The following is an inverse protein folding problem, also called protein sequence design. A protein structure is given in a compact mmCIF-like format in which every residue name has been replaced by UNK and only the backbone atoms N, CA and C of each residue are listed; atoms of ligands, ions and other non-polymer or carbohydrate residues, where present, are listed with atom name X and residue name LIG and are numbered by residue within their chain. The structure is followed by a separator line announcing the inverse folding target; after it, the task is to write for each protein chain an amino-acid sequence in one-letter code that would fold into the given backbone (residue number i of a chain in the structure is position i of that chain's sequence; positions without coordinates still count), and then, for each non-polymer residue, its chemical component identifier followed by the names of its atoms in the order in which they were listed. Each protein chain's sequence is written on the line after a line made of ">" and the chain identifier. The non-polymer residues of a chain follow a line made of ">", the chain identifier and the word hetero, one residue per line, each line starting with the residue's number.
data_IF_878681831323
#
_entry.id   IF_878681831323
#
_cell.length_a   1.000
_cell.length_b   1.000
_cell.length_c   1.000
_cell.angle_alpha   90.00
_cell.angle_beta   90.00
_cell.angle_gamma   90.00
#
_symmetry.space_group_name_H-M   'P 1'
#
loop_
_entity.id
_entity.type
_entity.pdbx_description
1 polymer ?
#
# COMPACT_ATOMS: atom_id res chain seq x y z
N UNK A 1 -1.66 -32.96 -36.86
CA UNK A 1 -2.21 -33.34 -35.44
C UNK A 1 -0.99 -33.71 -34.69
N UNK A 2 -0.94 -33.29 -33.40
CA UNK A 2 -0.10 -34.11 -32.38
C UNK A 2 -1.37 -35.63 -31.63
N UNK A 3 -0.98 -36.83 -31.92
CA UNK A 3 -1.27 -37.72 -31.40
C UNK A 3 -1.68 -37.83 -30.09
N UNK A 4 -0.51 -36.98 -29.52
CA UNK A 4 -1.03 -37.22 -27.61
C UNK A 4 -1.36 -35.96 -27.08
N UNK A 5 -2.18 -34.85 -27.86
CA UNK A 5 -2.44 -33.86 -27.16
C UNK A 5 -3.88 -34.50 -27.63
N UNK A 6 -4.50 -35.49 -28.90
CA UNK A 6 -5.74 -35.80 -28.84
C UNK A 6 -6.12 -36.83 -27.63
N UNK A 7 -5.09 -37.56 -27.46
CA UNK A 7 -5.49 -38.58 -27.05
C UNK A 7 -5.88 -37.85 -24.92
N UNK A 8 -4.59 -36.88 -25.11
CA UNK A 8 -4.65 -36.05 -23.66
C UNK A 8 -6.25 -35.39 -23.28
N UNK A 9 -6.94 -34.27 -24.69
CA UNK A 9 -7.96 -34.26 -24.81
C UNK A 9 -9.28 -34.88 -24.82
N UNK A 10 -9.15 -36.50 -24.85
CA UNK A 10 -9.98 -37.80 -24.92
C UNK A 10 -10.19 -37.96 -23.35
N UNK A 11 -9.00 -37.93 -22.86
CA UNK A 11 -9.25 -37.87 -21.16
C UNK A 11 -10.24 -36.79 -20.19
N UNK A 12 -10.36 -35.77 -20.71
CA UNK A 12 -10.76 -34.16 -20.15
C UNK A 12 -12.10 -34.76 -19.26
N UNK A 13 -12.77 -35.67 -19.50
CA UNK A 13 -13.85 -36.30 -18.67
C UNK A 13 -13.56 -36.95 -17.56
N UNK A 14 -12.78 -37.67 -17.31
CA UNK A 14 -12.28 -38.39 -16.14
C UNK A 14 -11.66 -38.03 -15.23
N UNK A 15 -11.84 -38.26 -13.94
CA UNK A 15 -11.28 -37.73 -12.66
C UNK A 15 -9.71 -37.79 -12.57
N UNK A 16 -9.13 -37.01 -11.89
CA UNK A 16 -7.10 -37.24 -11.66
C UNK A 16 -6.58 -38.30 -11.93
N UNK A 17 -7.26 -39.18 -10.80
CA UNK A 17 -6.82 -40.78 -10.73
C UNK A 17 -6.54 -41.36 -12.17
N UNK A 18 -7.98 -41.16 -12.69
CA UNK A 18 -7.71 -41.96 -14.00
C UNK A 18 -7.35 -41.30 -14.99
N UNK A 19 -6.90 -40.05 -14.77
CA UNK A 19 -5.88 -39.81 -16.13
C UNK A 19 -4.81 -39.81 -15.89
N UNK A 20 -4.55 -39.80 -14.82
CA UNK A 20 -2.92 -40.34 -14.23
C UNK A 20 -2.33 -42.08 -14.19
N UNK A 21 -3.78 -42.75 -14.16
CA UNK A 21 -3.21 -44.11 -14.65
C UNK A 21 -3.06 -44.54 -16.01
N UNK A 22 -3.89 -43.58 -17.09
CA UNK A 22 -3.80 -43.83 -18.49
C UNK A 22 -2.90 -42.77 -18.83
N UNK A 23 -1.96 -42.04 -18.58
CA UNK A 23 -0.91 -41.49 -19.10
C UNK A 23 0.56 -41.52 -18.34
N UNK A 24 0.54 -42.78 -17.54
CA UNK A 24 1.11 -43.71 -16.78
C UNK A 24 2.60 -43.74 -17.64
N UNK A 25 1.92 -44.17 -18.95
CA UNK A 25 3.45 -44.81 -20.05
C UNK A 25 3.52 -43.98 -21.22
N UNK A 26 3.38 -42.28 -20.50
CA UNK A 26 4.13 -40.94 -20.98
C UNK A 26 5.43 -41.38 -20.30
N UNK A 27 6.70 -40.98 -21.30
CA UNK A 27 7.92 -40.11 -20.94
C UNK A 27 7.52 -38.96 -20.34
N UNK A 28 7.79 -38.90 -18.58
CA UNK A 28 8.08 -37.80 -17.98
C UNK A 28 7.66 -36.12 -18.66
N UNK A 29 8.72 -36.26 -19.43
CA UNK A 29 8.81 -34.98 -19.83
C UNK A 29 7.75 -34.71 -21.13
N UNK A 30 7.28 -35.88 -21.65
CA UNK A 30 5.96 -35.66 -22.91
C UNK A 30 4.55 -35.32 -22.12
N UNK A 31 4.24 -36.19 -20.96
CA UNK A 31 3.70 -35.96 -20.18
C UNK A 31 3.14 -34.43 -20.08
N UNK A 32 4.24 -34.23 -19.08
CA UNK A 32 4.22 -32.34 -18.27
C UNK A 32 4.09 -31.34 -19.92
N UNK A 33 4.72 -31.80 -21.13
CA UNK A 33 4.45 -30.68 -22.19
C UNK A 33 2.81 -31.03 -22.52
N UNK A 34 2.21 -31.89 -22.99
CA UNK A 34 1.45 -32.26 -23.07
C UNK A 34 -0.07 -31.66 -22.09
N UNK A 35 0.36 -31.89 -20.80
CA UNK A 35 -0.93 -31.68 -19.83
C UNK A 35 -0.23 -30.03 -19.41
N UNK A 36 0.78 -29.32 -19.93
CA UNK A 36 0.63 -27.84 -19.83
C UNK A 36 -0.23 -27.38 -21.35
N UNK A 37 -0.42 -27.97 -22.18
CA UNK A 37 -0.80 -27.58 -23.44
C UNK A 37 -2.46 -27.28 -23.11
N UNK A 38 -3.11 -28.84 -22.43
CA UNK A 38 -4.22 -29.01 -22.44
C UNK A 38 -4.87 -27.84 -21.33
N UNK A 39 -3.74 -27.81 -20.16
CA UNK A 39 -4.39 -26.41 -19.30
C UNK A 39 -4.65 -25.55 -19.46
N UNK A 40 -3.09 -25.00 -20.64
CA UNK A 40 -3.68 -23.72 -21.07
C UNK A 40 -5.31 -23.56 -21.75
N UNK A 41 -5.68 -24.84 -23.09
CA UNK A 41 -6.18 -24.88 -23.87
C UNK A 41 -7.54 -24.54 -22.67
N UNK A 42 -7.94 -25.08 -21.94
CA UNK A 42 -9.10 -24.91 -20.57
C UNK A 42 -9.29 -23.90 -20.05
N UNK A 43 -7.70 -23.11 -19.40
CA UNK A 43 -7.86 -21.80 -18.83
C UNK A 43 -8.01 -20.79 -20.20
N UNK A 44 -7.57 -20.58 -21.34
CA UNK A 44 -8.16 -19.79 -22.49
C UNK A 44 -9.57 -20.22 -23.34
N UNK A 45 -10.16 -21.02 -23.42
CA UNK A 45 -11.89 -21.60 -23.30
C UNK A 45 -12.63 -21.36 -22.15
N UNK A 46 -12.45 -21.01 -20.88
CA UNK A 46 -13.11 -20.62 -20.07
C UNK A 46 -13.08 -19.31 -19.96
N UNK A 47 -11.74 -18.58 -20.30
CA UNK A 47 -11.65 -17.24 -19.76
C UNK A 47 -13.02 -17.04 -21.39
N UNK A 48 -12.70 -17.26 -22.36
CA UNK A 48 -13.14 -16.93 -23.90
C UNK A 48 -15.31 -17.40 -23.53
N UNK A 49 -14.79 -18.37 -22.96
CA UNK A 49 -16.93 -18.44 -22.24
C UNK A 49 -17.32 -17.28 -21.02
N UNK A 50 -16.35 -17.41 -20.58
CA UNK A 50 -17.12 -15.89 -19.84
C UNK A 50 -16.93 -14.72 -20.30
N UNK A 51 -15.83 -14.03 -21.38
CA UNK A 51 -16.24 -12.56 -22.08
C UNK A 51 -17.10 -12.78 -22.87
N UNK A 52 -17.84 -14.22 -23.19
CA UNK A 52 -18.96 -14.45 -24.12
C UNK A 52 -18.86 -13.42 -25.62
N UNK A 53 -18.21 -12.72 -25.84
CA UNK A 53 -17.99 -12.18 -26.95
C UNK A 53 -18.46 -10.47 -26.36
N UNK A 54 -18.66 -10.35 -25.17
CA UNK A 54 -18.57 -8.60 -23.92
C UNK A 54 -17.29 -7.95 -24.76
N UNK A 55 -17.62 -6.50 -24.79
CA UNK A 55 -16.40 -5.88 -24.84
C UNK A 55 -15.89 -5.59 -23.42
N UNK A 56 -14.72 -6.11 -22.81
CA UNK A 56 -14.28 -5.57 -21.98
C UNK A 56 -13.96 -4.37 -21.60
N UNK A 57 -13.83 -3.26 -22.34
CA UNK A 57 -13.19 -2.28 -22.33
C UNK A 57 -14.55 -1.30 -22.21
N UNK A 58 -15.66 -1.65 -22.81
CA UNK A 58 -17.21 -0.97 -22.09
C UNK A 58 -17.95 -1.34 -21.01
N UNK A 59 -17.77 -2.60 -20.53
CA UNK A 59 -17.58 -3.17 -19.49
C UNK A 59 -17.22 -2.43 -17.88
N UNK A 60 -15.65 -2.19 -18.52
CA UNK A 60 -15.26 -1.53 -17.57
C UNK A 60 -15.37 0.15 -17.18
N UNK A 61 -15.65 0.48 -18.62
CA UNK A 61 -16.50 1.99 -18.59
C UNK A 61 -17.44 2.32 -18.27
N UNK A 62 -18.42 0.97 -17.66
CA UNK A 62 -19.60 1.26 -17.83
C UNK A 62 -20.50 0.96 -16.02
N UNK A 63 -19.64 -0.13 -15.67
CA UNK A 63 -19.97 -0.83 -14.14
C UNK A 63 -18.07 -1.64 -13.97
N UNK A 64 -17.35 -1.35 -13.81
CA UNK A 64 -16.32 -2.06 -13.54
C UNK A 64 -16.45 -3.35 -12.10
N UNK A 65 -17.47 -3.49 -11.17
CA UNK A 65 -17.37 -4.91 -10.61
C UNK A 65 -17.49 -5.78 -10.84
N UNK A 66 -17.67 -6.32 -12.00
CA UNK A 66 -18.03 -7.65 -12.45
C UNK A 66 -16.52 -8.05 -13.07
N UNK A 67 -15.81 -7.27 -13.48
CA UNK A 67 -14.48 -7.73 -14.07
C UNK A 67 -13.05 -7.32 -13.05
N UNK A 68 -13.41 -6.17 -11.53
CA UNK A 68 -12.85 -6.56 -10.08
C UNK A 68 -13.42 -7.90 -9.26
N UNK A 69 -14.39 -7.94 -9.94
CA UNK A 69 -14.41 -9.87 -9.23
C UNK A 69 -13.88 -10.41 -9.34
N UNK A 70 -13.99 -10.78 -10.90
CA UNK A 70 -13.57 -11.38 -11.42
C UNK A 70 -11.63 -11.52 -11.80
N UNK A 71 -11.27 -12.36 -11.85
CA UNK A 71 -9.35 -12.05 -11.72
C UNK A 71 -9.14 -12.25 -13.78
N UNK A 72 -10.14 -13.22 -14.15
CA UNK A 72 -9.43 -13.99 -15.13
C UNK A 72 -10.01 -12.61 -16.31
N UNK A 73 -11.03 -11.97 -16.26
CA UNK A 73 -11.83 -10.77 -16.98
C UNK A 73 -10.70 -9.37 -16.43
N UNK A 74 -10.24 -9.51 -15.25
CA UNK A 74 -9.43 -8.04 -15.10
C UNK A 74 -8.00 -8.52 -15.43
N UNK A 75 -7.38 -9.63 -15.55
CA UNK A 75 -6.08 -10.19 -16.08
C UNK A 75 -6.41 -10.31 -17.91
N UNK A 76 -7.51 -10.36 -18.19
CA UNK A 76 -7.47 -10.20 -19.65
C UNK A 76 -7.70 -8.70 -20.03
N UNK A 77 -8.41 -7.74 -19.26
CA UNK A 77 -8.46 -6.57 -19.60
C UNK A 77 -6.68 -5.73 -19.54
N UNK A 78 -5.77 -5.82 -18.59
CA UNK A 78 -5.08 -5.36 -18.50
C UNK A 78 -3.79 -6.26 -19.65
N UNK A 79 -4.07 -7.62 -20.00
CA UNK A 79 -3.37 -7.85 -21.21
C UNK A 79 -2.71 -9.11 -20.48
N UNK A 80 -2.36 -9.29 -18.77
CA UNK A 80 -2.12 -10.59 -18.61
C UNK A 80 -2.33 -11.75 -18.93
N UNK A 81 -1.16 -12.81 -19.14
CA UNK A 81 -1.91 -14.12 -18.68
C UNK A 81 -2.69 -14.86 -17.77
N UNK A 82 -3.82 -15.94 -18.18
CA UNK A 82 -4.35 -16.63 -17.31
C UNK A 82 -3.97 -17.31 -16.70
N UNK A 83 -3.20 -18.09 -17.65
CA UNK A 83 -2.08 -19.29 -16.39
C UNK A 83 -1.01 -18.51 -15.77
N UNK A 84 -0.65 -18.50 -14.67
CA UNK A 84 -0.10 -18.00 -13.77
C UNK A 84 1.16 -18.68 -13.61
N UNK A 85 1.75 -19.96 -13.88
CA UNK A 85 2.75 -20.38 -14.13
C UNK A 85 4.04 -19.41 -15.12
N UNK A 86 3.15 -18.92 -16.41
CA UNK A 86 3.74 -18.94 -17.55
C UNK A 86 4.25 -17.21 -16.85
N UNK A 87 3.24 -16.48 -16.21
CA UNK A 87 3.58 -15.57 -15.73
C UNK A 87 4.97 -15.38 -14.51
N UNK A 88 4.63 -16.19 -13.58
CA UNK A 88 5.74 -16.57 -12.63
C UNK A 88 6.93 -16.41 -13.20
N UNK A 89 7.02 -17.26 -14.30
CA UNK A 89 8.40 -17.83 -14.72
C UNK A 89 8.69 -16.46 -16.03
N UNK A 90 7.49 -16.05 -16.14
CA UNK A 90 8.41 -14.10 -16.98
C UNK A 90 8.70 -13.91 -16.11
N UNK A 91 8.07 -13.27 -14.85
CA UNK A 91 8.26 -12.66 -13.83
C UNK A 91 9.97 -12.84 -13.31
N UNK A 92 9.91 -13.84 -12.55
CA UNK A 92 11.12 -14.61 -12.44
C UNK A 92 12.85 -14.43 -13.33
N UNK A 93 12.13 -14.33 -14.79
CA UNK A 93 13.25 -14.45 -15.55
C UNK A 93 13.76 -12.71 -15.99
N UNK A 94 12.74 -11.96 -16.08
CA UNK A 94 12.88 -10.61 -16.22
C UNK A 94 13.25 -10.42 -14.36
N UNK A 95 13.11 -10.45 -13.88
CA UNK A 95 13.87 -10.06 -12.58
C UNK A 95 15.36 -10.91 -11.93
N UNK A 96 15.49 -11.45 -13.00
CA UNK A 96 16.83 -12.35 -13.18
C UNK A 96 16.23 -13.21 -10.75
N UNK A 97 15.45 -13.83 -10.92
CA UNK A 97 15.27 -14.57 -9.75
C UNK A 97 14.86 -13.77 -8.22
N UNK A 98 15.01 -12.05 -8.49
CA UNK A 98 14.58 -11.30 -6.96
C UNK A 98 13.06 -11.43 -6.82
N UNK A 99 12.18 -11.58 -8.02
CA UNK A 99 10.83 -11.59 -7.44
C UNK A 99 10.52 -13.31 -8.37
N UNK A 100 9.85 -14.20 -7.57
CA UNK A 100 9.80 -15.20 -8.16
C UNK A 100 8.26 -15.66 -8.65
N UNK A 101 7.47 -14.20 -8.08
CA UNK A 101 5.60 -14.40 -8.83
C UNK A 101 5.23 -12.57 -8.90
N UNK A 102 4.47 -12.49 -9.47
CA UNK A 102 3.96 -10.99 -10.07
C UNK A 102 3.20 -9.99 -8.72
N UNK A 103 3.03 -10.82 -7.66
CA UNK A 103 2.48 -10.37 -6.56
C UNK A 103 3.47 -9.46 -5.49
N UNK A 104 5.03 -10.84 -5.57
CA UNK A 104 5.91 -9.79 -5.03
C UNK A 104 6.88 -8.97 -5.89
N UNK A 105 6.46 -9.18 -7.09
CA UNK A 105 7.30 -7.88 -7.74
C UNK A 105 6.58 -6.64 -7.43
N UNK A 106 5.25 -6.48 -7.65
CA UNK A 106 4.44 -5.21 -7.47
C UNK A 106 4.78 -4.71 -6.30
N UNK A 107 4.78 -6.06 -5.26
CA UNK A 107 4.93 -5.10 -3.28
C UNK A 107 6.26 -4.75 -3.74
N UNK A 108 7.54 -5.35 -3.93
CA UNK A 108 8.41 -4.40 -3.98
C UNK A 108 8.76 -3.52 -4.67
N UNK A 109 8.18 -3.29 -5.84
CA UNK A 109 7.69 -1.83 -6.49
C UNK A 109 7.35 -0.99 -5.54
N UNK A 110 5.91 -1.57 -5.42
CA UNK A 110 5.24 -0.24 -4.39
C UNK A 110 5.58 0.09 -3.33
N UNK A 111 6.42 -0.72 -2.30
CA UNK A 111 6.85 -0.85 -0.94
C UNK A 111 8.60 -0.29 -1.23
N UNK A 112 8.77 0.28 -2.07
CA UNK A 112 10.18 0.71 -2.49
C UNK A 112 10.88 1.47 -1.51
N UNK A 113 9.89 2.20 -0.64
CA UNK A 113 10.45 3.08 0.14
C UNK A 113 10.76 2.73 1.42
N UNK A 114 10.32 1.22 2.08
CA UNK A 114 10.68 0.31 2.85
C UNK A 114 11.37 -0.97 2.85
N UNK A 115 11.77 -1.32 1.20
CA UNK A 115 12.22 -2.32 1.16
C UNK A 115 12.61 -2.28 -0.37
N UNK A 116 13.75 -1.40 -0.67
CA UNK A 116 14.56 -1.25 -2.03
C UNK A 116 15.15 -2.32 -2.42
N UNK A 117 14.69 -2.87 -3.63
CA UNK A 117 15.18 -4.12 -4.02
C UNK A 117 15.96 -4.42 -5.56
N UNK A 118 17.02 -4.76 -5.71
CA UNK A 118 18.22 -4.67 -6.77
C UNK A 118 16.94 -4.87 -8.47
N UNK A 119 15.68 -4.12 -8.46
CA UNK A 119 15.39 -4.10 -9.87
C UNK A 119 15.71 -3.63 -10.77
N UNK A 120 16.12 -4.87 -12.13
CA UNK A 120 16.38 -4.06 -13.33
C UNK A 120 15.46 -3.16 -14.22
N UNK A 121 16.04 -2.56 -14.91
CA UNK A 121 15.14 -1.36 -15.71
C UNK A 121 13.64 -1.81 -16.06
N UNK A 122 13.91 -3.47 -16.90
CA UNK A 122 12.87 -4.25 -17.51
C UNK A 122 11.71 -4.74 -16.63
N UNK A 123 12.36 -4.60 -15.49
CA UNK A 123 11.36 -5.10 -13.49
C UNK A 123 10.01 -4.17 -14.14
N UNK A 124 10.84 -2.89 -13.74
CA UNK A 124 10.20 -1.76 -13.61
C UNK A 124 9.09 -1.18 -14.80
N UNK A 125 9.81 -1.63 -16.00
CA UNK A 125 8.64 -1.75 -17.40
C UNK A 125 7.84 -3.00 -17.38
N UNK A 126 8.08 -3.84 -16.60
CA UNK A 126 6.95 -5.02 -16.55
C UNK A 126 5.85 -4.39 -15.82
N UNK A 127 6.07 -3.83 -14.77
CA UNK A 127 5.00 -3.50 -13.54
C UNK A 127 4.10 -2.02 -14.56
N UNK A 128 4.80 -1.35 -14.81
CA UNK A 128 4.11 -0.19 -15.46
C UNK A 128 3.05 -0.44 -16.96
N UNK A 129 3.52 -1.88 -17.26
CA UNK A 129 2.98 -2.92 -18.58
C UNK A 129 1.32 -3.72 -17.53
N UNK A 130 0.94 -3.17 -16.59
CA UNK A 130 0.32 -3.89 -15.75
C UNK A 130 0.89 -5.41 -15.81
N UNK A 131 2.40 -6.14 -15.68
CA UNK A 131 2.58 -7.28 -15.57
C UNK A 131 1.90 -8.17 -17.23
N UNK A 132 1.67 -7.55 -18.30
CA UNK A 132 1.69 -8.09 -19.57
C UNK A 132 1.93 -9.17 -20.19
N UNK A 133 1.78 -9.49 -20.42
CA UNK A 133 2.43 -11.66 -21.60
C UNK A 133 3.27 -10.46 -22.49
N UNK A 134 4.31 -10.69 -22.60
CA UNK A 134 5.52 -10.78 -23.46
C UNK A 134 6.07 -11.43 -25.19
N UNK A 135 5.01 -12.17 -25.31
CA UNK A 135 5.28 -13.11 -25.94
C UNK A 135 4.83 -13.34 -27.52
N UNK A 136 5.06 -12.03 -27.66
CA UNK A 136 4.92 -11.38 -29.01
C UNK A 136 5.45 -10.23 -29.95
N UNK A 137 5.75 -9.49 -28.99
CA UNK A 137 6.26 -7.97 -28.73
C UNK A 137 7.64 -7.63 -28.04
N UNK A 138 8.49 -6.87 -28.27
CA UNK A 138 9.31 -6.61 -27.04
C UNK A 138 8.78 -5.69 -26.03
N UNK A 139 9.16 -6.02 -24.45
CA UNK A 139 8.53 -5.58 -23.56
C UNK A 139 8.89 -4.00 -23.62
N UNK A 140 9.87 -3.52 -24.66
CA UNK A 140 9.63 -1.75 -25.00
C UNK A 140 8.65 -1.40 -25.72
N UNK A 141 8.49 -2.34 -26.81
CA UNK A 141 7.43 -1.59 -27.07
C UNK A 141 6.20 -1.88 -26.45
N UNK A 142 5.69 -2.02 -26.01
CA UNK A 142 4.85 -2.65 -25.05
C UNK A 142 4.57 -1.42 -24.14
N UNK A 143 5.72 -1.08 -23.43
CA UNK A 143 5.78 -0.14 -22.86
C UNK A 143 5.67 1.67 -23.41
N UNK A 144 6.13 1.48 -24.85
CA UNK A 144 6.10 3.12 -25.67
C UNK A 144 4.28 3.12 -25.81
N UNK A 145 4.08 1.28 -26.24
CA UNK A 145 2.47 2.01 -26.83
C UNK A 145 1.32 2.05 -25.30
N UNK A 146 1.79 1.61 -24.21
CA UNK A 146 1.33 2.22 -23.11
C UNK A 146 1.24 3.83 -22.36
N UNK A 147 2.72 4.24 -22.84
CA UNK A 147 2.88 5.86 -22.59
C UNK A 147 1.79 6.40 -23.78
N UNK A 148 2.13 5.99 -24.76
CA UNK A 148 0.58 6.72 -25.77
C UNK A 148 -0.59 6.79 -25.57
N UNK A 149 -1.23 5.36 -24.84
CA UNK A 149 -2.33 5.16 -24.47
C UNK A 149 -2.90 5.91 -23.62
N UNK A 150 -1.73 6.29 -22.77
CA UNK A 150 -2.24 6.86 -21.43
C UNK A 150 -1.73 8.67 -21.54
N UNK A 151 -1.27 8.88 -22.51
CA UNK A 151 -1.04 10.48 -23.07
C UNK A 151 -2.84 10.63 -23.77
N UNK A 152 -2.63 9.60 -24.69
CA UNK A 152 -4.22 10.19 -25.40
C UNK A 152 -5.19 9.49 -24.38
N UNK A 153 -5.05 9.38 -23.06
CA UNK A 153 -6.06 8.90 -22.46
C UNK A 153 -7.75 8.25 -23.41
N UNK A 154 -6.98 6.98 -23.95
CA UNK A 154 -8.14 6.38 -24.67
C UNK A 154 -8.70 5.68 -23.77
N UNK A 155 -9.81 4.74 -24.70
CA UNK A 155 -10.96 4.23 -23.58
C UNK A 155 -9.98 2.94 -23.09
N UNK A 156 -9.37 2.28 -23.66
CA UNK A 156 -8.45 1.47 -23.02
C UNK A 156 -7.53 1.31 -22.11
N UNK A 157 -6.70 2.75 -21.67
CA UNK A 157 -6.37 3.39 -21.28
C UNK A 157 -6.95 3.67 -19.72
N UNK A 158 -7.95 4.26 -19.88
CA UNK A 158 -9.13 4.69 -18.81
C UNK A 158 -10.10 3.51 -18.27
N UNK A 159 -9.84 2.23 -19.21
CA UNK A 159 -10.77 1.40 -18.60
C UNK A 159 -9.39 0.21 -17.49
N UNK A 160 -8.57 0.16 -18.03
CA UNK A 160 -7.47 -0.70 -17.17
C UNK A 160 -7.59 0.20 -15.94
N UNK A 161 -7.32 1.65 -15.97
CA UNK A 161 -7.00 2.10 -14.78
C UNK A 161 -8.44 2.08 -13.27
N UNK A 162 -9.60 1.36 -13.94
CA UNK A 162 -10.37 1.32 -12.89
C UNK A 162 -10.47 -0.03 -12.62
N UNK A 163 -9.90 -0.89 -13.06
CA UNK A 163 -9.92 -1.98 -12.45
C UNK A 163 -8.63 -2.48 -11.86
N UNK A 164 -7.58 -1.97 -12.00
CA UNK A 164 -6.31 -1.94 -11.11
C UNK A 164 -6.34 -1.99 -9.86
N UNK A 165 -5.57 -2.83 -9.33
CA UNK A 165 -6.08 -2.70 -7.55
C UNK A 165 -4.53 -1.72 -6.51
N UNK A 166 -4.83 -1.69 -5.73
CA UNK A 166 -4.15 -0.21 -4.92
C UNK A 166 -2.61 -0.75 -4.95
N UNK A 167 -2.09 -1.59 -4.74
CA UNK A 167 -0.82 -2.11 -4.68
C UNK A 167 -0.11 -2.05 -6.08
N UNK A 168 -0.83 -2.87 -7.45
CA UNK A 168 -0.64 -2.00 -8.35
C UNK A 168 -0.78 -0.81 -9.01
N UNK A 169 -1.70 -0.26 -8.71
CA UNK A 169 -1.52 1.66 -9.14
C UNK A 169 -0.13 2.28 -8.56
N UNK A 170 -0.02 2.01 -7.17
CA UNK A 170 1.39 2.46 -6.37
C UNK A 170 2.89 1.85 -6.83
N UNK A 171 2.76 0.92 -7.53
CA UNK A 171 3.95 0.30 -7.75
C UNK A 171 3.98 1.27 -9.53
N UNK A 172 2.99 1.27 -10.36
CA UNK A 172 2.92 1.94 -11.87
C UNK A 172 3.20 3.54 -11.39
N UNK A 173 2.91 3.80 -10.37
CA UNK A 173 3.13 5.43 -10.40
C UNK A 173 4.82 5.40 -9.64
N UNK A 174 5.35 4.24 -8.78
CA UNK A 174 6.48 4.31 -8.74
C UNK A 174 7.23 4.28 -9.70
N UNK A 175 7.14 3.23 -10.70
CA UNK A 175 8.03 2.79 -12.13
C UNK A 175 7.75 3.80 -13.27
N UNK A 176 6.77 4.84 -12.81
CA UNK A 176 6.94 5.92 -14.08
C UNK A 176 7.93 7.33 -13.42
N UNK A 177 7.82 7.02 -12.02
CA UNK A 177 9.14 8.30 -11.98
C UNK A 177 10.41 7.59 -12.01
N UNK A 178 10.75 6.44 -11.94
CA UNK A 178 11.99 5.50 -11.87
C UNK A 178 12.76 5.18 -13.28
N UNK A 179 11.99 5.10 -13.81
CA UNK A 179 12.34 4.89 -15.38
C UNK A 179 12.74 5.53 -16.05
N UNK A 180 12.13 6.98 -16.10
CA UNK A 180 12.97 7.74 -17.19
C UNK A 180 14.57 7.80 -16.18
N UNK A 181 14.20 7.80 -14.92
CA UNK A 181 15.84 8.36 -14.28
C UNK A 181 16.43 6.86 -14.49
N UNK A 182 16.43 5.49 -14.20
CA UNK A 182 17.60 4.81 -14.54
C UNK A 182 17.61 4.74 -16.21
N UNK A 183 16.73 5.12 -17.16
CA UNK A 183 17.30 5.23 -18.49
C UNK A 183 18.16 6.60 -18.27
N UNK A 184 18.25 7.19 -17.72
CA UNK A 184 19.28 8.65 -18.05
C UNK A 184 20.64 8.32 -17.29
N UNK A 185 20.36 7.50 -16.00
CA UNK A 185 21.62 6.68 -15.41
C UNK A 185 22.49 6.02 -16.53
N UNK A 186 23.48 6.49 -16.97
CA UNK A 186 23.98 5.85 -17.71
C UNK A 186 25.21 4.24 -17.22
N UNK A 187 24.66 3.74 -18.72
CA UNK A 187 25.73 2.46 -18.27
C UNK A 187 26.95 2.38 -17.84
N UNK A 188 27.91 4.06 -18.30
CA UNK A 188 28.86 4.01 -17.66
C UNK A 188 28.90 3.96 -15.68
N UNK A 189 27.90 4.67 -15.35
CA UNK A 189 27.53 4.87 -13.98
C UNK A 189 27.34 3.47 -13.39
N UNK A 190 26.25 2.55 -14.09
CA UNK A 190 26.27 1.19 -13.66
C UNK A 190 27.64 0.52 -13.73
N UNK A 191 28.52 0.51 -14.74
CA UNK A 191 29.77 0.05 -14.62
C UNK A 191 30.61 0.21 -14.15
N UNK A 192 30.70 1.79 -13.62
CA UNK A 192 31.54 2.26 -12.43
C UNK A 192 31.16 1.64 -11.06
N UNK A 193 29.86 1.57 -10.86
CA UNK A 193 29.22 0.78 -9.32
C UNK A 193 30.08 -0.67 -9.53
N UNK A 194 29.42 -1.14 -10.64
CA UNK A 194 30.18 -2.52 -10.83
C UNK A 194 31.42 -3.23 -10.60
N UNK A 195 31.73 -1.67 -11.65
CA UNK A 195 33.87 -2.23 -10.99
C UNK A 195 34.19 -2.04 -9.58
N UNK A 196 33.75 -1.24 -9.10
CA UNK A 196 34.05 -0.66 -7.46
C UNK A 196 33.60 -1.81 -6.62
N UNK A 197 32.32 -2.25 -6.72
CA UNK A 197 32.05 -3.43 -5.97
C UNK A 197 33.05 -4.74 -6.58
N UNK A 198 32.65 -4.97 -7.71
CA UNK A 198 33.77 -6.39 -8.28
C UNK A 198 35.52 -6.45 -7.38
N UNK A 199 36.14 -4.92 -7.26
CA UNK A 199 37.29 -4.63 -6.69
C UNK A 199 36.87 -4.75 -5.58
N UNK A 200 35.86 -4.96 -4.84
CA UNK A 200 36.09 -4.96 -3.18
C UNK A 200 35.58 -6.31 -2.82
N UNK A 201 35.08 -6.96 -3.62
CA UNK A 201 34.97 -8.54 -3.64
C UNK A 201 35.65 -9.56 -4.08
N UNK A 202 36.51 -8.62 -4.63
CA UNK A 202 37.79 -9.63 -5.11
C UNK A 202 38.78 -10.17 -3.80
N UNK A 203 38.97 -9.95 -2.89
CA UNK A 203 39.35 -10.76 -1.39
C UNK A 203 38.70 -11.88 -0.84
N UNK A 204 37.57 -12.10 -1.58
CA UNK A 204 36.59 -13.07 -0.62
C UNK A 204 35.81 -13.91 -2.17
N UNK A 205 36.24 -14.01 -3.45
CA UNK A 205 36.07 -14.63 -4.68
C UNK A 205 37.88 -15.60 -4.53
N UNK A 206 38.61 -15.35 -3.43
CA UNK A 206 39.92 -16.48 -3.90
C UNK A 206 38.84 -17.35 -2.45
N UNK A 207 38.11 -17.51 -1.42
CA UNK A 207 37.20 -18.18 -1.15
C UNK A 207 36.24 -18.87 -1.65
N UNK A 208 36.35 -19.02 -2.74
CA UNK A 208 34.60 -19.93 -3.30
C UNK A 208 35.39 -21.13 -3.87
N UNK A 209 34.99 -22.12 -3.89
CA UNK A 209 34.67 -23.25 -4.59
C UNK A 209 34.71 -23.98 -5.20
N UNK A 210 33.49 -23.32 -6.57
CA UNK A 210 32.73 -23.20 -7.46
C UNK A 210 32.04 -22.30 -7.80
N UNK A 211 32.11 -22.05 -9.44
CA UNK A 211 31.87 -21.04 -9.90
C UNK A 211 30.45 -20.67 -10.06
N UNK A 212 29.77 -21.29 -9.76
CA UNK A 212 27.89 -20.98 -9.12
C UNK A 212 28.08 -19.80 -7.43
N UNK A 213 29.36 -20.40 -6.75
CA UNK A 213 29.41 -19.48 -5.88
C UNK A 213 30.08 -18.23 -6.14
N UNK A 214 30.91 -18.39 -6.88
CA UNK A 214 31.34 -16.72 -7.83
C UNK A 214 30.58 -16.18 -8.06
N UNK A 215 29.39 -16.59 -9.55
CA UNK A 215 28.55 -16.02 -9.54
C UNK A 215 27.72 -15.45 -8.92
N UNK A 216 27.38 -16.09 -7.47
CA UNK A 216 26.21 -15.35 -6.77
C UNK A 216 27.15 -14.22 -5.70
N UNK A 217 28.02 -14.55 -5.79
CA UNK A 217 29.11 -13.41 -4.97
C UNK A 217 29.13 -11.83 -5.75
N UNK A 218 29.57 -12.37 -7.26
CA UNK A 218 29.90 -11.04 -8.12
C UNK A 218 28.29 -10.59 -8.73
N UNK A 219 26.85 -11.22 -8.36
CA UNK A 219 25.84 -10.27 -8.54
C UNK A 219 26.23 -9.07 -7.86
N UNK A 220 25.49 -7.87 -8.62
CA UNK A 220 26.25 -6.40 -8.08
C UNK A 220 25.60 -6.16 -6.97
N UNK A 221 25.83 -5.91 -5.96
CA UNK A 221 25.40 -5.64 -4.30
C UNK A 221 25.90 -4.03 -4.59
N UNK A 222 24.97 -3.29 -4.36
CA UNK A 222 24.66 -1.82 -4.44
C UNK A 222 24.30 -1.10 -5.79
N UNK A 223 23.55 -1.99 -6.82
CA UNK A 223 22.23 -1.45 -7.26
C UNK A 223 21.00 -1.24 -6.54
N UNK A 224 20.63 -1.70 -5.35
CA UNK A 224 19.92 -1.02 -4.94
C UNK A 224 20.46 0.29 -4.28
N UNK A 225 21.53 0.43 -3.55
CA UNK A 225 21.63 1.34 -3.47
C UNK A 225 21.40 2.44 -4.69
N UNK A 226 22.34 2.38 -5.86
CA UNK A 226 22.13 3.38 -7.18
C UNK A 226 20.62 3.79 -7.19
N UNK A 227 19.55 2.26 -7.24
CA UNK A 227 18.36 2.28 -7.31
C UNK A 227 17.59 3.98 -6.34
N UNK A 228 17.76 3.31 -4.71
CA UNK A 228 17.90 4.24 -3.78
C UNK A 228 18.56 5.91 -3.86
N UNK A 229 19.35 6.06 -4.28
CA UNK A 229 20.04 7.18 -4.75
C UNK A 229 18.86 8.06 -5.33
N UNK A 230 18.77 7.09 -7.30
CA UNK A 230 18.24 7.77 -8.25
C UNK A 230 16.45 7.80 -7.26
N UNK A 231 16.03 6.69 -6.19
CA UNK A 231 14.73 7.16 -5.76
C UNK A 231 14.44 8.83 -5.09
N UNK A 232 15.18 8.39 -4.60
CA UNK A 232 15.94 10.32 -3.23
C UNK A 232 15.80 11.18 -4.02
N UNK A 233 16.17 11.44 -5.63
CA UNK A 233 15.71 12.27 -6.15
C UNK A 233 15.03 12.65 -7.55
N UNK A 234 14.04 11.52 -7.65
CA UNK A 234 12.21 11.23 -8.25
C UNK A 234 11.17 11.17 -7.67
N UNK A 235 11.42 10.21 -6.44
CA UNK A 235 9.97 10.17 -5.85
C UNK A 235 9.84 11.58 -5.09
N UNK A 236 8.72 12.24 -5.06
CA UNK A 236 8.40 13.09 -4.41
C UNK A 236 8.98 13.40 -3.01
N UNK A 237 8.78 14.22 -2.46
CA UNK A 237 9.12 15.29 -1.43
C UNK A 237 8.40 14.62 -0.44
N UNK A 238 8.77 14.09 1.02
CA UNK A 238 7.57 13.94 2.11
C UNK A 238 6.86 15.30 2.46
N UNK A 239 5.90 15.40 2.67
CA UNK A 239 5.08 16.51 3.66
C UNK A 239 6.39 17.29 4.56
N UNK A 240 6.00 18.55 4.49
CA UNK A 240 6.72 20.08 5.02
C UNK A 240 7.23 19.00 6.60
N UNK A 241 5.72 18.66 7.35
CA UNK A 241 5.78 18.29 8.40
C UNK A 241 6.86 17.04 9.35
N UNK A 242 7.11 16.02 8.38
CA UNK A 242 7.56 14.85 7.90
C UNK A 242 9.02 15.28 8.04
N UNK A 243 9.19 15.87 6.78
CA UNK A 243 10.78 17.01 6.61
C UNK A 243 11.13 17.21 8.29
N UNK A 244 10.17 18.12 8.60
CA UNK A 244 10.59 18.77 9.96
C UNK A 244 10.85 18.06 10.79
N UNK A 245 10.40 16.61 11.57
CA UNK A 245 10.32 15.50 11.98
C UNK A 245 11.51 14.97 11.97
N UNK A 246 12.02 14.76 10.82
CA UNK A 246 13.29 13.85 10.56
C UNK A 246 14.36 15.16 10.19
N UNK A 247 14.70 15.82 9.92
CA UNK A 247 15.62 17.27 10.35
C UNK A 247 15.64 17.55 11.97
N UNK A 248 14.56 17.63 12.59
CA UNK A 248 14.80 17.67 13.94
C UNK A 248 15.27 16.34 14.95
N UNK A 249 14.48 15.33 13.94
CA UNK A 249 14.93 14.14 15.18
C UNK A 249 13.95 14.42 16.23
N UNK A 250 12.94 15.04 15.80
CA UNK A 250 11.27 15.19 17.08
C UNK A 250 10.46 14.39 16.87
N UNK A 251 10.06 13.74 18.09
CA UNK A 251 9.13 12.62 18.05
C UNK A 251 7.97 13.40 17.30
N UNK A 252 6.70 12.54 16.93
CA UNK A 252 5.24 13.58 16.24
C UNK A 252 4.12 11.79 17.14
N UNK A 253 3.04 12.76 17.00
CA UNK A 253 1.92 11.79 17.28
C UNK A 253 1.25 12.72 18.56
N UNK A 254 0.22 12.55 19.25
CA UNK A 254 -0.33 12.69 20.12
C UNK A 254 -0.32 11.97 21.48
N UNK A 255 -1.07 12.75 22.64
CA UNK A 255 -1.37 12.29 23.76
C UNK A 255 -2.95 11.80 23.73
N UNK A 256 -3.03 10.29 24.25
CA UNK A 256 -3.97 9.72 23.81
C UNK A 256 -5.26 9.04 25.27
N UNK A 257 -6.11 9.26 25.30
CA UNK A 257 -7.04 8.70 26.48
C UNK A 257 -8.44 8.12 25.83
N UNK A 258 -8.13 6.89 27.04
CA UNK A 258 -9.43 5.54 26.84
C UNK A 258 -11.01 6.87 27.62
N UNK A 259 -11.64 5.91 26.75
CA UNK A 259 -13.26 7.06 27.03
C UNK A 259 -13.33 6.51 28.86
N UNK A 260 -14.07 6.71 29.45
CA UNK A 260 -14.86 6.19 30.84
C UNK A 260 -14.75 4.38 30.45
N UNK A 261 -16.10 4.59 29.40
CA UNK A 261 -16.58 3.01 28.97
C UNK A 261 -15.41 2.23 28.72
N UNK A 262 -14.54 2.55 27.98
CA UNK A 262 -13.33 1.94 27.60
C UNK A 262 -12.43 1.56 28.99
N UNK A 263 -12.29 2.27 29.46
CA UNK A 263 -11.55 1.94 31.13
C UNK A 263 -12.14 1.33 31.84
N UNK A 264 -13.27 1.30 32.27
CA UNK A 264 -14.29 -0.11 33.32
C UNK A 264 -13.95 -1.13 32.38
N UNK A 265 -14.56 -1.40 30.83
CA UNK A 265 -14.32 -2.94 30.23
C UNK A 265 -12.70 -3.36 29.87
N UNK A 266 -11.97 -2.27 29.84
CA UNK A 266 -10.79 -2.78 29.32
C UNK A 266 -9.42 -2.23 30.17
N UNK A 267 -9.48 -1.61 31.12
CA UNK A 267 -8.90 -0.68 32.16
C UNK A 267 -7.58 -1.91 32.25
N UNK A 268 -7.74 -2.75 32.58
CA UNK A 268 -6.87 -4.25 32.97
C UNK A 268 -5.90 -4.71 32.08
N UNK A 269 -6.91 -5.08 30.92
CA UNK A 269 -6.11 -5.53 29.92
C UNK A 269 -5.82 -4.83 28.33
N UNK A 270 -5.92 -3.46 28.46
CA UNK A 270 -5.58 -1.93 27.67
C UNK A 270 -4.83 -2.60 26.62
N UNK A 271 -3.78 -2.73 27.30
CA UNK A 271 -1.98 -3.41 26.22
C UNK A 271 -2.52 -4.49 24.86
N UNK A 272 -3.13 -5.43 25.57
CA UNK A 272 -3.84 -6.34 24.52
C UNK A 272 -5.28 -6.15 23.43
N UNK A 273 -6.10 -5.35 24.21
CA UNK A 273 -7.14 -4.95 22.92
C UNK A 273 -6.09 -3.37 22.12
N UNK A 274 -5.77 -2.59 22.29
CA UNK A 274 -4.99 -1.86 21.89
C UNK A 274 -3.95 -2.49 20.24
N UNK A 275 -3.36 -3.58 21.32
CA UNK A 275 -1.97 -4.11 20.33
C UNK A 275 -3.29 -4.91 19.27
N UNK A 276 -4.34 -5.23 19.53
CA UNK A 276 -5.07 -6.09 18.39
C UNK A 276 -5.85 -5.34 17.45
N UNK A 277 -6.57 -3.59 17.80
CA UNK A 277 -6.63 -3.19 17.15
C UNK A 277 -5.61 -2.40 16.09
N UNK A 278 -4.54 -2.51 16.70
CA UNK A 278 -3.66 -1.63 15.84
C UNK A 278 -2.75 -2.93 14.88
N UNK A 279 -2.21 -4.36 14.90
CA UNK A 279 -2.44 -5.49 14.43
C UNK A 279 -3.04 -5.39 13.28
N UNK A 280 -4.96 -5.07 13.59
CA UNK A 280 -5.65 -5.37 12.19
C UNK A 280 -6.33 -4.02 11.27
N UNK A 281 -4.72 -2.93 11.68
CA UNK A 281 -5.12 -1.86 11.23
C UNK A 281 -4.01 -2.20 9.39
N UNK A 282 -5.02 -2.34 8.70
CA UNK A 282 -5.03 -2.66 7.14
C UNK A 282 -3.87 -2.44 6.41
N UNK A 283 -2.62 -3.01 6.16
CA UNK A 283 -1.13 -2.31 5.18
C UNK A 283 -1.72 -1.41 4.25
N UNK A 284 -2.95 -1.27 3.25
CA UNK A 284 -3.82 -0.32 2.56
C UNK A 284 -4.12 0.60 3.08
N UNK A 285 -4.66 1.05 4.23
CA UNK A 285 -5.13 2.26 4.60
C UNK A 285 -4.00 3.11 4.96
N UNK A 286 -4.67 4.77 5.24
CA UNK A 286 -3.75 5.93 4.97
C UNK A 286 -3.01 6.08 5.85
N UNK A 287 -1.78 5.22 6.30
CA UNK A 287 -1.43 5.48 7.30
C UNK A 287 0.28 5.89 6.71
N UNK A 288 0.97 6.82 7.66
CA UNK A 288 2.29 7.91 7.00
C UNK A 288 3.21 6.72 6.27
N UNK A 289 2.87 5.23 6.59
CA UNK A 289 3.76 4.31 6.03
C UNK A 289 3.54 4.47 4.58
N UNK A 290 2.17 4.94 4.07
CA UNK A 290 1.75 4.89 2.65
C UNK A 290 2.16 6.52 2.04
N UNK A 291 3.09 7.12 2.67
CA UNK A 291 3.36 8.52 2.24
C UNK A 291 4.70 7.90 1.75
N UNK A 292 5.30 8.67 0.93
CA UNK A 292 7.06 8.89 0.31
C UNK A 292 7.72 9.57 1.33
N UNK A 293 8.70 8.63 1.79
CA UNK A 293 9.69 9.36 2.98
C UNK A 293 11.03 9.51 1.70
N UNK A 294 11.17 9.41 0.78
CA UNK A 294 12.66 9.27 0.18
C UNK A 294 13.33 8.04 0.66
N UNK A 295 12.58 7.13 0.89
CA UNK A 295 13.63 5.59 1.47
C UNK A 295 13.50 5.15 2.48
N UNK A 296 14.48 3.99 2.61
CA UNK A 296 14.55 3.83 3.76
C UNK A 296 14.88 4.03 4.89
N UNK A 297 15.99 4.67 4.95
CA UNK A 297 16.65 5.76 6.27
C UNK A 297 15.31 6.16 6.88
N UNK A 298 14.69 6.60 6.19
CA UNK A 298 13.93 7.83 6.89
C UNK A 298 12.44 7.48 6.79
N UNK A 299 11.94 6.35 6.40
CA UNK A 299 11.16 5.83 6.81
C UNK A 299 11.51 4.76 8.29
N UNK A 300 12.45 4.21 8.60
CA UNK A 300 13.01 4.08 9.81
C UNK A 300 13.09 4.52 10.98
N UNK A 301 13.72 5.86 10.58
CA UNK A 301 13.56 7.09 11.30
C UNK A 301 12.24 7.87 11.74
N UNK A 302 10.90 8.01 11.04
CA UNK A 302 9.80 8.28 11.18
C UNK A 302 9.24 6.91 12.14
N UNK A 303 9.29 5.77 11.78
CA UNK A 303 8.87 4.70 12.56
C UNK A 303 9.58 4.48 13.78
N UNK A 304 10.78 4.89 14.44
CA UNK A 304 11.65 4.98 15.46
C UNK A 304 10.88 6.91 16.29
N UNK A 305 10.22 7.70 15.79
CA UNK A 305 10.39 9.14 16.38
C UNK A 305 8.55 8.38 16.36
N UNK A 306 7.81 8.33 15.77
CA UNK A 306 6.27 8.12 16.05
C UNK A 306 6.04 7.21 17.73
N UNK A 307 5.20 8.60 18.25
CA UNK A 307 4.89 8.52 19.75
C UNK A 307 3.67 8.34 19.64
N UNK A 308 2.85 7.58 20.76
CA UNK A 308 1.73 7.87 21.99
C UNK A 308 1.64 7.92 23.06
N UNK A 309 1.53 8.68 23.86
CA UNK A 309 1.34 8.94 25.10
C UNK A 309 0.49 8.76 25.72
N UNK A 310 0.25 7.97 26.85
CA UNK A 310 -0.97 7.74 27.48
C UNK A 310 -0.71 8.31 29.35
N UNK A 311 -1.28 9.07 29.36
CA UNK A 311 -1.53 9.50 30.80
C UNK A 311 -2.35 8.73 31.38
N UNK A 312 -1.56 8.47 33.10
CA UNK A 312 -3.17 7.88 34.06
C UNK A 312 -3.82 8.79 34.00
N UNK A 313 -5.29 8.54 33.80
CA UNK A 313 -6.53 9.34 34.34
C UNK A 313 -7.29 8.53 35.19
N UNK A 314 -8.12 9.40 35.81
CA UNK A 314 -9.23 8.46 36.71
C UNK A 314 -10.37 9.02 37.02
N UNK A 315 -11.45 8.99 35.59
CA UNK A 315 -12.36 10.20 35.17
C UNK A 315 -13.63 10.10 36.42
N UNK A 316 -13.47 11.41 36.80
CA UNK A 316 -14.55 11.90 37.74
C UNK A 316 -16.07 11.92 37.57
N UNK A 317 -16.51 10.95 37.45
CA UNK A 317 -18.14 10.44 37.15
C UNK A 317 -19.14 11.98 37.99
N UNK A 318 -18.96 13.05 37.94
CA UNK A 318 -19.83 14.01 38.45
C UNK A 318 -19.85 15.05 38.05
N UNK A 319 -18.65 14.95 36.23
CA UNK A 319 -18.60 15.95 35.51
C UNK A 319 -18.35 15.08 34.11
N UNK A 320 -19.06 16.42 33.48
CA UNK A 320 -19.14 15.80 31.71
C UNK A 320 -17.54 15.27 31.58
N UNK A 321 -17.23 13.85 31.05
CA UNK A 321 -16.38 13.76 29.94
C UNK A 321 -15.27 14.26 29.49
N UNK A 322 -15.81 14.99 28.37
CA UNK A 322 -15.35 15.57 27.54
C UNK A 322 -14.82 16.78 28.22
N UNK A 323 -15.26 17.30 29.62
CA UNK A 323 -14.62 18.30 30.00
C UNK A 323 -13.56 18.10 30.94
N UNK A 324 -14.13 16.81 31.69
CA UNK A 324 -12.66 16.40 32.87
C UNK A 324 -11.86 16.55 31.50
N UNK A 325 -11.84 15.56 30.79
CA UNK A 325 -10.66 14.72 29.59
C UNK A 325 -9.73 16.58 29.56
N UNK A 326 -10.32 17.51 29.05
CA UNK A 326 -9.91 18.53 28.90
C UNK A 326 -9.20 19.32 29.85
N UNK A 327 -9.69 19.55 30.97
CA UNK A 327 -9.06 20.28 32.43
C UNK A 327 -7.71 19.28 32.67
N UNK A 328 -7.92 17.88 32.20
CA UNK A 328 -6.85 17.27 32.95
C UNK A 328 -5.75 16.89 31.64
N UNK A 329 -6.40 17.13 30.43
CA UNK A 329 -5.53 17.73 28.97
C UNK A 329 -4.24 18.46 29.79
N UNK A 330 -5.07 19.75 29.84
CA UNK A 330 -4.24 21.22 30.23
C UNK A 330 -3.29 21.01 31.28
N UNK A 331 -3.66 20.45 32.66
CA UNK A 331 -2.81 19.99 33.54
C UNK A 331 -1.52 19.27 33.39
N UNK A 332 -2.12 18.48 32.74
CA UNK A 332 -0.81 17.31 32.22
C UNK A 332 0.22 18.03 31.52
N UNK A 333 0.28 19.15 30.53
CA UNK A 333 0.48 19.92 28.99
C UNK A 333 1.00 20.50 29.91
N UNK A 334 0.37 21.44 31.43
CA UNK A 334 1.44 22.00 31.71
C UNK A 334 2.33 21.29 32.49
N UNK A 335 2.33 20.49 33.31
CA UNK A 335 3.18 20.11 34.29
C UNK A 335 4.00 19.09 33.79
N UNK A 336 4.00 18.84 31.95
CA UNK A 336 5.09 18.14 31.45
C UNK A 336 5.61 18.49 30.29
N UNK A 337 5.55 19.87 30.19
CA UNK A 337 5.73 21.00 29.31
C UNK A 337 7.29 20.85 28.57
N UNK A 338 7.92 20.61 29.58
CA UNK A 338 9.56 20.30 29.37
C UNK A 338 10.00 19.10 28.64
N UNK A 339 8.74 18.19 29.05
CA UNK A 339 9.48 16.95 29.11
C UNK A 339 8.52 15.96 27.94
N UNK A 340 7.21 16.58 27.06
CA UNK A 340 6.94 16.28 25.95
C UNK A 340 7.71 17.04 24.88
N UNK A 341 8.30 16.23 23.92
CA UNK A 341 9.00 16.39 22.44
C UNK A 341 7.83 17.67 21.79
N UNK A 342 8.79 18.38 21.14
CA UNK A 342 8.37 19.88 20.44
C UNK A 342 7.37 18.86 19.37
N UNK A 343 7.21 17.96 18.96
CA UNK A 343 6.56 17.54 17.56
C UNK A 343 5.07 16.80 18.29
N UNK A 344 5.04 16.48 19.53
CA UNK A 344 4.08 16.40 19.68
C UNK A 344 2.98 17.54 20.03
N UNK A 345 2.02 17.29 19.10
CA UNK A 345 0.08 17.87 19.25
C UNK A 345 0.20 18.50 20.41
N UNK A 346 -0.15 20.06 20.84
CA UNK A 346 -0.31 20.00 22.10
C UNK A 346 -1.83 20.99 22.21
N UNK A 347 -2.44 20.96 21.47
CA UNK A 347 -3.69 20.95 21.50
C UNK A 347 -4.77 20.62 21.32
N UNK A 348 -4.61 19.41 20.79
CA UNK A 348 -5.19 18.19 20.59
C UNK A 348 -4.82 16.70 20.74
N UNK A 349 -5.45 15.85 21.27
CA UNK A 349 -5.56 14.70 21.73
C UNK A 349 -6.81 13.82 21.03
N UNK A 350 -6.33 12.87 21.12
CA UNK A 350 -7.18 11.79 21.09
C UNK A 350 -7.76 10.51 21.86
N UNK A 351 -8.83 10.49 21.59
CA UNK A 351 -9.82 9.49 22.73
C UNK A 351 -10.40 8.09 22.15
N UNK A 352 -10.27 7.05 22.99
CA UNK A 352 -10.50 6.03 21.99
C UNK A 352 -11.88 5.45 22.53
N UNK A 353 -12.68 5.77 22.02
CA UNK A 353 -14.72 5.39 21.93
C UNK A 353 -14.87 3.75 21.91
N UNK A 354 -15.91 3.41 23.13
CA UNK A 354 -15.83 2.05 23.55
C UNK A 354 -16.28 1.31 21.96
N UNK A 355 -16.89 1.89 21.18
CA UNK A 355 -17.70 1.52 19.82
C UNK A 355 -16.14 0.69 18.89
N UNK A 356 -15.18 1.41 19.20
CA UNK A 356 -13.76 0.84 18.31
C UNK A 356 -13.32 -0.60 19.12
N UNK A 357 -13.68 -0.51 20.09
CA UNK A 357 -13.41 -1.68 21.06
C UNK A 357 -14.07 -3.27 21.29
N UNK A 358 -15.09 -3.25 20.22
CA UNK A 358 -16.11 -4.52 20.09
C UNK A 358 -15.59 -5.47 19.68
N UNK A 359 -15.93 -6.63 20.33
CA UNK A 359 -15.14 -7.91 19.98
C UNK A 359 -14.87 -8.07 18.65
N UNK A 360 -15.85 -7.87 17.69
CA UNK A 360 -15.85 -7.64 16.29
C UNK A 360 -15.08 -6.97 15.56
N UNK A 361 -14.54 -6.07 16.15
CA UNK A 361 -13.40 -5.34 15.90
C UNK A 361 -12.08 -5.41 16.43
N UNK A 362 -11.99 -6.64 17.36
CA UNK A 362 -10.64 -7.07 17.79
C UNK A 362 -10.62 -8.25 17.14
N UNK A 363 -11.23 -8.85 16.64
CA UNK A 363 -11.52 -10.49 15.58
C UNK A 363 -12.28 -9.94 14.59
N UNK A 364 -11.77 -9.42 13.76
CA UNK A 364 -12.69 -9.10 12.38
C UNK A 364 -12.44 -10.22 11.74
N UNK A 365 -13.77 -10.92 10.82
CA UNK A 365 -13.57 -11.98 9.77
C UNK A 365 -12.64 -11.50 8.51
N UNK A 366 -12.34 -12.24 7.43
CA UNK A 366 -12.00 -11.97 6.26
C UNK A 366 -12.73 -10.29 5.88
N UNK A 367 -14.13 -10.92 5.68
CA UNK A 367 -14.84 -10.48 5.08
C UNK A 367 -15.66 -9.33 5.64
N UNK A 368 -15.49 -8.73 6.46
CA UNK A 368 -16.09 -7.11 7.29
C UNK A 368 -15.34 -6.10 7.09
N UNK A 369 -15.55 -5.58 5.77
CA UNK A 369 -14.70 -4.44 4.76
C UNK A 369 -15.16 -3.11 5.73
N UNK A 370 -16.36 -3.54 7.14
CA UNK A 370 -17.02 -1.88 7.32
C UNK A 370 -16.08 -0.47 7.65
N UNK A 371 -15.32 -0.28 7.05
CA UNK A 371 -14.88 1.06 7.08
C UNK A 371 -15.59 2.15 7.18
N UNK A 372 -16.33 3.11 8.23
CA UNK A 372 -14.38 3.59 9.00
C UNK A 372 -14.18 3.12 10.35
N UNK A 373 -13.45 2.59 11.49
CA UNK A 373 -13.33 2.71 12.51
C UNK A 373 -12.67 4.09 12.69
N UNK A 374 -13.07 4.87 13.40
CA UNK A 374 -13.00 5.89 14.06
C UNK A 374 -12.88 6.63 15.25
N UNK A 375 -12.01 7.45 15.96
CA UNK A 375 -11.81 8.00 16.84
C UNK A 375 -12.13 9.54 17.26
N UNK A 376 -12.25 9.37 18.62
CA UNK A 376 -12.83 11.22 18.76
C UNK A 376 -11.19 11.90 18.76
N UNK A 377 -10.95 13.06 18.60
CA UNK A 377 -10.11 13.91 18.01
C UNK A 377 -10.97 15.50 19.15
N UNK A 378 -10.39 15.90 20.24
CA UNK A 378 -10.81 16.66 21.36
C UNK A 378 -9.85 17.95 20.77
N UNK A 379 -10.20 19.60 20.78
CA UNK A 379 -9.77 20.67 21.02
C UNK A 379 -9.55 20.73 22.49
N UNK A 380 -8.33 20.60 23.31
CA UNK A 380 -7.97 21.20 24.53
C UNK A 380 -8.52 22.18 24.63
N UNK A 381 -8.65 23.90 24.18
CA UNK A 381 -8.75 24.64 24.33
C UNK A 381 -9.96 25.27 24.14
N UNK A 382 -10.70 24.49 23.52
CA UNK A 382 -12.31 24.59 23.68
C UNK A 382 -13.14 25.01 24.44
N UNK A 383 -14.20 25.97 24.29
CA UNK A 383 -14.83 26.65 25.25
C UNK A 383 -15.99 27.05 24.56
N UNK A 384 -17.15 26.15 25.28
CA UNK A 384 -18.77 26.82 24.21
C UNK A 384 -18.95 28.20 24.31
N UNK A 385 -18.71 28.61 25.57
CA UNK A 385 -18.92 30.37 25.54
C UNK A 385 -18.51 31.36 25.33
N UNK A 386 -17.55 30.84 24.08
CA UNK A 386 -16.27 31.80 23.16
C UNK A 386 -16.11 31.64 21.89
N UNK A 387 -17.20 30.39 21.45
CA UNK A 387 -17.09 30.13 19.90
C UNK A 387 -18.69 30.70 19.43
N UNK A 388 -18.34 31.67 18.30
CA UNK A 388 -19.56 31.56 17.49
C UNK A 388 -20.41 30.66 16.80
N UNK A 389 -21.84 30.76 17.43
CA UNK A 389 -22.50 29.73 16.57
C UNK A 389 -22.46 28.75 15.26
N UNK A 390 -21.23 27.56 15.07
CA UNK A 390 -21.21 27.80 14.10
C UNK A 390 -22.24 26.03 14.09
N UNK A 391 -23.28 26.11 13.01
CA UNK A 391 -23.96 25.06 13.20
C UNK A 391 -24.23 24.71 11.52
N UNK A 392 -24.62 23.52 11.46
CA UNK A 392 -24.49 23.03 10.43
C UNK A 392 -25.71 21.98 9.88
N UNK A 393 -26.24 21.99 9.41
CA UNK A 393 -28.11 21.28 9.56
C UNK A 393 -28.55 20.94 10.86
N UNK A 394 -28.32 21.69 11.90
CA UNK A 394 -28.44 22.64 13.31
C UNK A 394 -28.17 21.70 14.09
N UNK A 395 -26.41 20.91 13.92
CA UNK A 395 -25.70 20.30 14.92
C UNK A 395 -24.75 21.78 15.23
N UNK A 396 -24.35 21.88 16.55
CA UNK A 396 -23.15 22.29 16.78
C UNK A 396 -21.81 21.98 17.31
N UNK A 397 -21.07 22.77 16.29
CA UNK A 397 -19.72 22.24 16.44
C UNK A 397 -18.87 22.13 18.09
N UNK A 398 -18.40 20.94 18.92
CA UNK A 398 -18.58 20.61 20.29
C UNK A 398 -16.80 20.48 20.91
N UNK A 399 -16.09 20.82 20.07
CA UNK A 399 -15.10 21.02 20.69
C UNK A 399 -13.98 19.71 19.97
N UNK A 400 -14.87 18.78 18.98
CA UNK A 400 -14.39 17.47 19.14
C UNK A 400 -14.56 17.16 17.57
N UNK A 401 -13.87 16.37 16.85
CA UNK A 401 -14.56 15.46 15.22
C UNK A 401 -14.08 14.28 15.44
N UNK A 402 -15.01 13.62 14.65
CA UNK A 402 -14.48 12.03 14.55
C UNK A 402 -13.57 11.55 13.39
N UNK A 403 -12.58 10.97 13.46
CA UNK A 403 -11.57 10.69 12.75
C UNK A 403 -11.65 9.59 12.33
N UNK A 404 -10.92 9.44 11.24
CA UNK A 404 -10.69 7.88 10.82
C UNK A 404 -9.33 7.29 11.66
N UNK A 405 -9.29 6.47 12.38
CA UNK A 405 -8.00 5.90 12.84
C UNK A 405 -6.85 5.40 12.17
N UNK A 406 -6.74 5.13 11.53
CA UNK A 406 -5.64 5.03 10.50
C UNK A 406 -5.00 6.14 10.00
N UNK A 407 -5.44 7.50 9.95
CA UNK A 407 -5.07 9.04 9.26
C UNK A 407 -4.76 9.65 10.51
N UNK A 408 -4.82 9.45 11.56
CA UNK A 408 -4.08 10.10 13.12
C UNK A 408 -3.06 10.60 12.73
N UNK A 409 -1.89 9.67 12.51
CA UNK A 409 -1.23 10.08 12.80
C UNK A 409 -0.27 9.79 11.32
N UNK A 410 -0.66 10.33 10.20
CA UNK A 410 -0.07 10.76 9.03
C UNK A 410 -0.97 11.89 8.59
N UNK A 411 -2.02 12.10 7.82
CA UNK A 411 -2.83 13.38 7.45
C UNK A 411 -3.44 14.12 7.92
N UNK A 412 -4.04 13.43 9.53
CA UNK A 412 -4.35 14.11 10.29
C UNK A 412 -3.25 15.26 11.25
N UNK A 413 -2.31 14.15 11.81
CA UNK A 413 -0.90 14.88 11.79
C UNK A 413 -0.58 16.27 11.47
N UNK A 414 -0.52 16.04 10.01
CA UNK A 414 -0.19 16.93 8.84
C UNK A 414 -1.22 18.02 8.54
N UNK A 415 -2.32 17.72 9.20
CA UNK A 415 -3.36 19.08 9.11
C UNK A 415 -3.60 19.55 10.59
N UNK A 416 -3.20 19.29 11.29
CA UNK A 416 -3.00 19.84 12.90
C UNK A 416 -1.67 21.08 12.62
N UNK A 417 -0.95 20.01 11.99
CA UNK A 417 0.72 20.93 12.19
C UNK A 417 0.90 22.07 11.11
N UNK A 418 -0.03 21.58 9.70
CA UNK A 418 -0.63 23.02 8.75
C UNK A 418 -1.47 23.91 9.98
N UNK A 419 -1.96 23.60 11.05
CA UNK A 419 -3.18 24.89 11.85
C UNK A 419 -4.56 25.01 11.24
N UNK A 420 -4.44 23.83 10.40
CA UNK A 420 -5.93 23.36 10.13
C UNK A 420 -7.25 22.89 11.40
N UNK A 421 -7.93 24.08 11.59
CA UNK A 421 -8.48 24.00 12.85
C UNK A 421 -9.61 22.47 12.93
N UNK A 422 -9.59 22.18 14.41
CA UNK A 422 -10.49 20.82 14.10
C UNK A 422 -11.65 21.45 13.96
N UNK A 423 -12.03 22.44 13.81
CA UNK A 423 -13.99 23.12 13.53
C UNK A 423 -13.68 22.87 11.96
N UNK A 424 -12.57 23.24 11.07
CA UNK A 424 -12.91 23.27 9.68
C UNK A 424 -12.98 21.98 9.70
N UNK A 425 -12.02 21.02 9.48
CA UNK A 425 -12.02 19.64 9.77
C UNK A 425 -13.81 18.47 9.69
N UNK A 426 -14.33 19.41 10.88
CA UNK A 426 -15.39 18.48 10.96
C UNK A 426 -16.72 19.80 10.11
N UNK A 427 -16.08 20.49 9.73
CA UNK A 427 -17.49 21.20 8.72
C UNK A 427 -17.31 20.36 7.68
N UNK A 428 -16.08 19.85 7.11
CA UNK A 428 -15.63 18.91 6.01
C UNK A 428 -16.18 17.75 6.17
N UNK A 429 -16.37 17.15 7.40
CA UNK A 429 -17.15 16.00 7.64
C UNK A 429 -18.15 16.08 7.62
N UNK A 430 -18.79 16.86 8.08
CA UNK A 430 -20.39 16.82 7.78
C UNK A 430 -20.52 17.33 6.28
N UNK A 431 -20.13 17.87 5.86
CA UNK A 431 -20.71 18.13 4.13
C UNK A 431 -20.49 16.60 3.48
N UNK A 432 -18.88 16.07 3.35
CA UNK A 432 -19.12 14.95 2.51
C UNK A 432 -18.54 13.81 2.89
N UNK A 433 -19.04 13.07 4.29
CA UNK A 433 -18.72 11.84 5.10
C UNK A 433 -20.51 11.23 5.02
N UNK A 434 -21.43 10.48 4.91
CA UNK A 434 -22.58 10.03 5.80
C UNK A 434 -22.18 10.11 7.62
N UNK A 435 -20.84 9.32 7.54
CA UNK A 435 -20.61 9.09 8.77
C UNK A 435 -20.45 10.15 9.85
N UNK A 436 -20.09 11.06 9.28
CA UNK A 436 -19.43 12.71 10.06
C UNK A 436 -18.15 12.22 10.25
N UNK A 437 -17.15 11.03 10.04
CA UNK A 437 -16.09 11.18 10.12
C UNK A 437 -15.29 11.96 9.21
N UNK A 438 -14.26 12.64 9.34
CA UNK A 438 -12.96 13.50 8.96
C UNK A 438 -12.01 12.42 8.26
N UNK A 439 -12.18 12.49 7.03
CA UNK A 439 -11.01 11.48 6.41
C UNK A 439 -10.33 12.07 5.45
N UNK A 440 -9.36 12.68 4.82
CA UNK A 440 -8.18 12.89 3.81
C UNK A 440 -8.56 12.06 2.25
N UNK A 441 -9.77 12.08 2.03
CA UNK A 441 -10.40 11.08 0.58
C UNK A 441 -10.46 12.10 -0.25
N UNK A 442 -10.28 13.40 -0.70
CA UNK A 442 -11.11 13.74 -1.83
C UNK A 442 -9.86 13.31 -3.17
N UNK A 443 -8.71 13.00 -3.02
CA UNK A 443 -8.12 12.83 -4.20
C UNK A 443 -7.57 10.95 -4.42
N UNK A 444 -7.61 10.85 -5.46
CA UNK A 444 -6.83 9.40 -6.49
C UNK A 444 -5.68 9.08 -5.61
N UNK A 445 -5.13 7.83 -5.42
CA UNK A 445 -3.82 7.47 -4.84
C UNK A 445 -2.50 8.37 -5.35
N UNK A 446 -2.48 8.81 -6.73
CA UNK A 446 -1.80 9.59 -7.24
C UNK A 446 -1.98 10.48 -7.28
N UNK A 447 -2.68 11.38 -6.65
CA UNK A 447 -3.30 12.86 -6.47
C UNK A 447 -2.73 13.57 -5.25
N UNK A 448 -1.95 12.38 -4.29
CA UNK A 448 -2.23 12.52 -2.56
C UNK A 448 -1.05 13.83 -2.33
N UNK A 449 -0.39 14.05 -3.43
CA UNK A 449 0.80 14.72 -3.22
C UNK A 449 0.61 16.26 -2.58
N UNK A 450 -0.72 16.65 -2.92
CA UNK A 450 -1.11 17.60 -3.21
C UNK A 450 -2.48 17.95 -2.73
N UNK A 451 -3.24 16.94 -2.19
CA UNK A 451 -4.45 17.44 -1.44
C UNK A 451 -4.47 18.19 -0.60
N UNK A 452 -5.09 19.56 -1.03
CA UNK A 452 -5.08 20.87 0.59
C UNK A 452 -6.04 20.32 1.26
N UNK A 453 -5.55 20.22 2.46
CA UNK A 453 -6.12 19.73 3.77
C UNK A 453 -7.84 19.71 4.41
N UNK A 454 -8.33 20.90 3.61
CA UNK A 454 -9.21 21.62 3.38
C UNK A 454 -10.61 21.23 2.69
#
# INVERSE_FOLDING_TARGET
>A
MDPNLEFCRSLKHLNSTERDKRLQHFPREEYARVRIIVEREQEAQKLQELIAGRDLIQMALTDPSEIIAYQSLKYALLGRTTYKRDEDNMVERITNGVATMSSILVDYIASFDRSPQPLRLDAWKLVYCDVSCVDRASLQEIYEERLREEELQTPIARSRELVRYNALRKARRNAKWMIPAIERFSDEVQAQVDQEYRQSMEPFLQFCHNERERENLLVPQGYDKTLTRIWKRVSPAPPAWMQKVLEAQEQFGFIYYKSREVEQRHGSNWRSVWGGINQHSLEDRVTWHTIHCQGYDNWLALHRLETEKWPTFSPNESIAEGDDLRKHFREYRQENNNLLPGGIQRNTFIVIPIELTSEENCQPDEHTLLDPYWVWAYDADWDSSKEEETAFEGEKYQGRVKVAIWSVKSWFYGACWEAVSLRDMWLKAQQQNPEKVWICYTKKFEEWDHEPYI
#
